data_IF_354632354978
#
_entry.id   IF_354632354978
#
_cell.length_a   1.000
_cell.length_b   1.000
_cell.length_c   1.000
_cell.angle_alpha   90.00
_cell.angle_beta   90.00
_cell.angle_gamma   90.00
#
_symmetry.space_group_name_H-M   'P 1'
#
loop_
_entity.id
_entity.type
_entity.pdbx_description
1 polymer ?
#
# COMPACT_ATOMS: atom_id res chain seq x y z
N UNK A 1 5.87 0.48 -7.86
CA UNK A 1 5.58 0.12 -6.58
C UNK A 1 4.47 -0.88 -6.73
N UNK A 2 3.18 -0.43 -7.51
CA UNK A 2 2.57 -2.20 -7.38
C UNK A 2 2.97 -3.10 -7.78
N UNK A 3 3.69 -4.14 -7.94
CA UNK A 3 4.75 -5.11 -8.26
C UNK A 3 4.98 -5.47 -6.71
N UNK A 4 4.97 -4.76 -6.02
CA UNK A 4 5.38 -4.92 -4.35
C UNK A 4 4.02 -5.29 -3.57
N UNK A 5 3.34 -4.70 -3.62
CA UNK A 5 2.12 -4.77 -3.22
C UNK A 5 1.52 -6.14 -3.71
N UNK A 6 1.44 -6.02 -5.13
CA UNK A 6 0.85 -7.36 -5.65
C UNK A 6 2.04 -8.75 -5.19
N UNK A 7 2.87 -8.85 -5.10
CA UNK A 7 3.51 -9.69 -4.21
C UNK A 7 3.57 -9.89 -2.76
N UNK A 8 3.03 -8.94 -1.97
CA UNK A 8 3.11 -8.46 -1.00
C UNK A 8 1.79 -9.55 -0.79
N UNK A 9 0.92 -9.02 -1.36
CA UNK A 9 -0.90 -9.71 -1.40
C UNK A 9 -0.51 -10.76 -1.92
N UNK A 10 0.91 -11.73 -2.31
CA UNK A 10 0.31 -13.05 -2.72
C UNK A 10 1.17 -13.68 -1.26
N UNK A 11 1.72 -13.38 -0.33
CA UNK A 11 2.45 -13.55 0.69
C UNK A 11 1.65 -13.60 1.44
N UNK A 12 1.04 -12.82 1.71
CA UNK A 12 -0.29 -12.71 2.77
C UNK A 12 -1.18 -13.40 2.90
N UNK A 13 -1.76 -13.61 1.62
CA UNK A 13 -2.55 -15.68 1.15
C UNK A 13 -1.89 -16.23 1.71
N UNK A 14 -0.95 -16.59 0.88
CA UNK A 14 0.39 -17.63 1.47
C UNK A 14 0.31 -18.12 3.08
N UNK A 15 0.07 -16.65 3.76
CA UNK A 15 0.30 -16.92 5.18
C UNK A 15 -0.97 -17.64 5.99
N UNK A 16 -2.09 -16.66 4.96
CA UNK A 16 -3.52 -17.21 5.68
C UNK A 16 -3.44 -18.51 5.69
N UNK A 17 -3.41 -19.15 4.19
CA UNK A 17 -3.55 -20.52 4.18
C UNK A 17 -3.01 -21.42 4.88
N UNK A 18 -1.63 -21.36 5.33
CA UNK A 18 -0.68 -21.85 5.66
C UNK A 18 -1.00 -22.10 7.56
N UNK A 19 -1.55 -20.51 8.14
CA UNK A 19 -2.11 -20.25 9.05
C UNK A 19 -3.50 -21.36 9.80
N UNK A 20 -4.05 -21.35 8.74
CA UNK A 20 -4.98 -22.08 8.90
C UNK A 20 -5.18 -23.58 9.11
N UNK A 21 -4.57 -24.14 7.75
CA UNK A 21 -4.09 -25.32 7.92
C UNK A 21 -3.55 -25.78 9.07
N UNK A 22 -2.76 -24.99 9.76
CA UNK A 22 -2.27 -25.38 10.87
C UNK A 22 -2.68 -25.08 12.50
N UNK A 23 -4.29 -24.43 12.11
CA UNK A 23 -4.71 -24.27 13.51
C UNK A 23 -4.84 -25.40 14.16
N UNK A 24 -5.13 -25.12 15.09
CA UNK A 24 -5.70 -26.35 16.34
C UNK A 24 -6.37 -25.84 17.27
N UNK A 25 -6.84 -24.48 17.26
CA UNK A 25 -7.93 -23.31 17.86
C UNK A 25 -8.34 -22.29 17.28
N UNK A 26 -9.70 -22.13 17.34
CA UNK A 26 -10.62 -21.01 16.45
C UNK A 26 -9.70 -19.55 17.14
N UNK A 27 -8.84 -19.52 18.18
CA UNK A 27 -8.29 -18.05 18.39
C UNK A 27 -7.03 -17.93 17.54
N UNK A 28 -6.54 -18.84 16.95
CA UNK A 28 -5.25 -19.21 15.83
C UNK A 28 -5.97 -18.97 14.52
N UNK A 29 -6.99 -19.72 14.38
CA UNK A 29 -7.38 -18.82 13.01
C UNK A 29 -7.89 -17.56 12.80
N UNK A 30 -8.23 -16.88 13.63
CA UNK A 30 -8.56 -15.19 13.79
C UNK A 30 -7.42 -14.54 13.41
N UNK A 31 -6.46 -15.28 14.13
CA UNK A 31 -4.99 -14.59 14.53
C UNK A 31 -4.34 -15.03 13.36
N UNK A 32 -4.09 -15.89 12.26
CA UNK A 32 -3.75 -15.86 10.93
C UNK A 32 -4.71 -15.11 10.28
N UNK A 33 -5.80 -15.14 9.97
CA UNK A 33 -6.37 -14.07 9.67
C UNK A 33 -6.14 -12.68 9.41
N UNK A 34 -6.03 -12.17 11.02
CA UNK A 34 -5.68 -10.95 10.92
C UNK A 34 -3.93 -10.45 10.81
N UNK A 35 -2.89 -11.22 10.88
CA UNK A 35 -2.39 -11.47 10.05
C UNK A 35 -1.91 -11.57 8.63
N UNK A 36 -2.74 -12.10 7.88
CA UNK A 36 -2.86 -12.08 6.59
C UNK A 36 -3.10 -10.74 6.09
N UNK A 37 -4.42 -10.04 6.95
CA UNK A 37 -4.50 -8.75 6.53
C UNK A 37 -3.85 -8.04 6.52
N UNK A 38 -3.04 -7.69 7.73
CA UNK A 38 -1.29 -6.94 8.17
C UNK A 38 -0.73 -7.42 6.92
N UNK A 39 -0.40 -8.19 6.15
CA UNK A 39 0.57 -8.39 5.21
C UNK A 39 0.30 -7.75 3.78
N UNK A 40 -1.45 -7.88 3.66
CA UNK A 40 -2.24 -7.30 2.61
C UNK A 40 -2.63 -5.84 2.73
N UNK A 41 -2.52 -5.37 3.79
CA UNK A 41 -3.14 -3.85 3.89
C UNK A 41 -1.91 -2.84 3.80
N UNK A 42 -0.93 -3.26 4.76
CA UNK A 42 0.10 -2.21 5.14
C UNK A 42 0.92 -1.81 3.76
N UNK A 43 1.11 -2.86 2.28
CA UNK A 43 1.97 -2.70 1.59
C UNK A 43 1.11 -1.76 0.72
N UNK A 44 -0.22 -1.69 0.69
CA UNK A 44 -1.38 -1.31 -0.13
C UNK A 44 -1.06 0.64 -0.03
N UNK A 45 -1.76 0.96 1.25
CA UNK A 45 -1.58 1.93 1.98
C UNK A 45 0.22 2.41 1.77
N UNK A 46 1.20 2.07 2.17
CA UNK A 46 2.58 2.96 1.61
C UNK A 46 2.15 3.16 0.37
N UNK A 47 1.60 2.06 -0.85
CA UNK A 47 1.78 2.48 -2.29
C UNK A 47 1.28 3.70 -2.57
N UNK A 48 -0.43 4.05 -2.09
CA UNK A 48 -0.92 4.55 -2.13
C UNK A 48 -0.50 6.18 -1.40
N UNK A 49 0.09 6.08 -0.38
CA UNK A 49 0.86 7.42 0.49
C UNK A 49 1.85 7.76 -0.60
N UNK A 50 2.78 6.94 -1.26
CA UNK A 50 3.77 7.35 -2.33
C UNK A 50 3.16 7.93 -3.58
N UNK A 51 2.30 7.34 -3.99
CA UNK A 51 1.43 7.95 -5.18
C UNK A 51 0.72 9.04 -5.39
N UNK A 52 0.06 9.35 -3.89
CA UNK A 52 -0.02 10.64 -3.40
C UNK A 52 1.25 11.42 -3.33
N UNK A 53 2.29 11.71 -2.76
CA UNK A 53 3.24 12.07 -2.83
C UNK A 53 3.94 12.80 -3.94
N UNK A 54 3.96 11.93 -4.77
CA UNK A 54 4.21 12.38 -6.62
C UNK A 54 3.45 12.93 -7.34
N UNK A 55 2.07 12.70 -6.77
CA UNK A 55 1.00 13.68 -7.88
C UNK A 55 1.26 14.98 -6.91
N UNK A 56 1.10 15.13 -5.57
CA UNK A 56 1.36 16.36 -5.00
C UNK A 56 2.80 16.95 -5.59
N UNK A 57 3.66 16.57 -5.77
CA UNK A 57 5.14 17.36 -6.17
C UNK A 57 5.33 17.51 -7.91
N UNK A 58 4.39 17.16 -8.59
CA UNK A 58 3.27 17.65 -9.74
C UNK A 58 2.70 18.31 -9.87
N UNK A 59 1.99 18.73 -9.15
CA UNK A 59 0.47 19.62 -8.82
C UNK A 59 1.64 21.44 -8.47
N UNK A 60 2.43 21.00 -7.29
CA UNK A 60 2.92 21.98 -7.04
C UNK A 60 4.16 22.77 -7.91
N UNK A 61 4.32 21.69 -8.58
CA UNK A 61 5.75 22.13 -10.16
C UNK A 61 5.03 23.11 -10.74
N UNK A 62 3.41 22.54 -11.43
CA UNK A 62 2.60 22.97 -12.10
C UNK A 62 2.07 24.60 -11.68
N UNK A 63 1.85 25.19 -10.60
CA UNK A 63 1.42 26.25 -9.64
C UNK A 63 2.44 27.17 -10.03
N UNK A 64 3.78 26.40 -9.55
CA UNK A 64 5.07 27.39 -9.53
C UNK A 64 5.13 28.17 -10.77
N UNK A 65 4.88 26.85 -12.06
CA UNK A 65 5.39 27.38 -13.47
C UNK A 65 4.37 28.28 -13.99
N UNK A 66 3.03 28.29 -13.70
CA UNK A 66 1.95 29.71 -13.67
C UNK A 66 2.28 30.66 -13.48
N UNK A 67 2.99 30.51 -12.26
CA UNK A 67 3.70 32.21 -11.32
C UNK A 67 4.63 32.89 -11.93
N UNK A 68 5.59 32.01 -12.66
CA UNK A 68 6.71 32.36 -13.52
C UNK A 68 6.43 32.71 -14.49
N UNK A 69 5.37 32.10 -15.34
CA UNK A 69 5.22 32.78 -16.73
C UNK A 69 3.94 34.14 -16.25
N UNK A 70 3.01 34.37 -15.29
CA UNK A 70 2.63 35.91 -14.89
C UNK A 70 3.43 37.04 -14.54
N UNK A 71 4.65 36.52 -14.07
CA UNK A 71 5.25 37.71 -13.62
C UNK A 71 6.09 37.79 -14.94
N UNK A 72 6.50 37.33 -15.70
CA UNK A 72 7.04 37.51 -17.25
C UNK A 72 6.25 38.98 -18.28
N UNK A 73 4.95 38.75 -17.58
CA UNK A 73 3.90 39.81 -18.95
C UNK A 73 3.66 41.15 -18.10
#
# INVERSE_FOLDING_TARGET
>A
MWTVTIISSGIGVLLFFTGMAGAKSAVQEAASAAQAMAFAVIPYIMSRALEARAAETLRNRAISGSQNAAEKD
#
